data_IF_665403412087
#
_entry.id   IF_665403412087
#
_cell.length_a   1.000
_cell.length_b   1.000
_cell.length_c   1.000
_cell.angle_alpha   90.00
_cell.angle_beta   90.00
_cell.angle_gamma   90.00
#
_symmetry.space_group_name_H-M   'P 1'
#
loop_
_entity.id
_entity.type
_entity.pdbx_description
1 polymer ?
#
# COMPACT_ATOMS: atom_id res chain seq x y z
N UNK A 1 -7.92 -16.11 15.30
CA UNK A 1 -6.41 -15.66 14.87
C UNK A 1 -6.55 -15.84 13.62
N UNK A 2 -6.03 -14.99 12.77
CA UNK A 2 -5.10 -14.53 11.21
C UNK A 2 -6.47 -14.02 10.68
N UNK A 3 -6.45 -12.96 10.46
CA UNK A 3 -7.16 -12.22 9.30
C UNK A 3 -6.21 -12.11 8.52
N UNK A 4 -5.71 -12.68 7.42
CA UNK A 4 -4.93 -12.90 6.49
C UNK A 4 -4.14 -11.48 5.83
N UNK A 5 -3.18 -11.26 6.42
CA UNK A 5 -2.78 -9.70 5.90
C UNK A 5 -2.99 -9.83 4.12
N UNK A 6 -3.05 -10.88 3.16
CA UNK A 6 -3.56 -10.73 1.64
C UNK A 6 -4.81 -10.10 1.68
N UNK A 7 -5.96 -9.98 2.42
CA UNK A 7 -6.88 -9.63 2.44
C UNK A 7 -7.47 -8.02 2.26
N UNK A 8 -6.31 -7.36 2.81
CA UNK A 8 -6.71 -5.71 3.12
C UNK A 8 -6.64 -4.86 1.77
N UNK A 9 -6.93 -5.51 0.70
CA UNK A 9 -7.64 -5.01 -1.01
C UNK A 9 -9.14 -4.67 -0.47
N UNK A 10 -9.09 -3.29 -0.08
CA UNK A 10 -10.66 -2.76 0.15
C UNK A 10 -10.91 -2.28 -1.23
N UNK A 11 -12.16 -2.18 -1.70
CA UNK A 11 -13.14 -2.02 -2.94
C UNK A 11 -13.41 0.24 -2.59
N UNK A 12 -12.75 0.03 -1.36
CA UNK A 12 -12.90 1.67 -1.80
C UNK A 12 -11.86 2.82 -3.00
N UNK A 13 -12.18 3.83 -3.13
CA UNK A 13 -11.77 4.64 -4.11
C UNK A 13 -10.03 4.60 -3.96
N UNK A 14 -9.44 4.54 -5.32
CA UNK A 14 -8.14 4.37 -5.50
C UNK A 14 -7.07 5.45 -5.33
N UNK A 15 -7.51 6.00 -4.68
CA UNK A 15 -7.47 7.68 -4.45
C UNK A 15 -5.26 7.88 -4.04
N UNK A 16 -4.52 6.65 -3.35
CA UNK A 16 -3.54 6.73 -2.84
C UNK A 16 -2.72 5.75 -3.48
N UNK A 17 -1.17 5.81 -3.59
CA UNK A 17 -0.37 5.36 -4.20
C UNK A 17 1.02 5.05 -3.06
N UNK A 18 1.75 4.16 -3.16
CA UNK A 18 2.89 3.70 -2.34
C UNK A 18 4.07 4.29 -2.91
N UNK A 19 4.65 4.86 -1.87
CA UNK A 19 6.01 5.69 -2.86
C UNK A 19 7.26 4.48 -2.07
N UNK A 20 8.08 4.58 -2.44
CA UNK A 20 8.37 4.89 -4.16
C UNK A 20 7.62 4.16 -5.32
N UNK A 21 6.89 2.90 -4.92
CA UNK A 21 7.14 1.85 -6.37
C UNK A 21 5.74 2.32 -7.14
N UNK A 22 4.73 3.53 -6.42
CA UNK A 22 3.47 3.80 -7.28
C UNK A 22 2.29 3.44 -7.69
N UNK A 23 2.42 2.07 -6.87
CA UNK A 23 1.57 1.05 -6.77
C UNK A 23 0.76 1.67 -6.00
N UNK A 24 -1.16 1.52 -6.84
CA UNK A 24 -1.96 2.70 -6.50
C UNK A 24 -3.40 1.68 -5.84
N UNK A 25 -3.47 1.97 -4.35
CA UNK A 25 -4.87 1.37 -3.90
C UNK A 25 -5.08 2.52 -2.81
N UNK A 26 -7.03 1.79 -2.33
CA UNK A 26 -7.40 2.47 -1.42
C UNK A 26 -6.36 2.83 0.11
N UNK A 27 -6.99 4.75 0.30
CA UNK A 27 -6.94 5.00 1.64
C UNK A 27 -6.22 3.90 2.81
N UNK A 28 -7.52 2.88 2.85
CA UNK A 28 -7.27 1.97 4.11
C UNK A 28 -6.20 0.75 3.66
N UNK A 29 -6.11 0.27 2.58
CA UNK A 29 -4.67 -0.04 2.34
C UNK A 29 -3.98 0.35 2.29
N UNK A 30 -3.24 1.29 2.03
CA UNK A 30 -2.21 2.23 2.37
C UNK A 30 -2.07 2.11 3.25
N UNK A 31 -2.85 2.47 4.56
CA UNK A 31 -2.23 3.02 5.46
C UNK A 31 -1.91 1.84 6.58
N UNK A 32 -3.14 0.19 6.56
CA UNK A 32 -2.64 -0.61 6.84
C UNK A 32 -1.30 -1.73 6.47
N UNK A 33 -1.04 -1.39 5.26
CA UNK A 33 0.47 -1.66 4.81
C UNK A 33 1.83 -1.23 4.49
N UNK A 34 1.43 0.23 5.24
CA UNK A 34 2.63 1.44 6.23
C UNK A 34 2.60 1.04 7.28
N UNK A 35 1.76 0.43 8.00
CA UNK A 35 2.05 0.19 9.81
C UNK A 35 2.68 -1.11 9.70
N UNK A 36 2.31 -2.30 9.30
CA UNK A 36 2.71 -3.64 9.30
C UNK A 36 4.54 -3.46 8.61
N UNK A 37 5.00 -3.96 9.88
CA UNK A 37 6.13 -4.35 9.31
C UNK A 37 6.44 -5.68 8.85
N UNK A 38 7.18 -5.90 7.56
CA UNK A 38 6.95 -7.15 7.11
C UNK A 38 8.63 -7.64 7.38
N UNK A 39 8.84 -8.88 7.71
CA UNK A 39 10.51 -9.13 7.80
C UNK A 39 11.45 -9.20 6.28
N UNK A 40 12.01 -8.41 6.36
CA UNK A 40 12.96 -8.33 5.47
C UNK A 40 14.30 -8.68 5.80
N UNK A 41 14.62 -9.64 5.03
CA UNK A 41 16.17 -10.56 5.42
C UNK A 41 16.12 -10.95 6.65
N UNK A 42 17.49 -10.89 7.78
CA UNK A 42 17.07 -11.84 8.67
C UNK A 42 17.25 -11.13 10.12
N UNK A 43 17.28 -9.76 9.87
CA UNK A 43 17.38 -9.07 11.39
C UNK A 43 16.35 -7.33 11.00
N UNK A 44 15.12 -7.40 10.22
CA UNK A 44 14.97 -6.09 9.90
C UNK A 44 13.32 -6.28 9.16
N UNK A 45 12.70 -5.01 10.32
CA UNK A 45 10.98 -5.23 10.02
C UNK A 45 10.69 -3.88 9.01
N UNK A 46 10.25 -3.61 7.95
CA UNK A 46 10.20 -2.69 7.59
C UNK A 46 8.53 -3.13 6.72
N UNK A 47 7.86 -2.23 6.74
CA UNK A 47 7.01 -1.71 5.73
C UNK A 47 7.11 -1.46 3.82
N UNK A 48 6.39 -2.86 3.25
CA UNK A 48 6.71 -2.77 2.50
C UNK A 48 5.14 -3.20 1.41
N UNK A 49 5.40 -2.61 -0.05
CA UNK A 49 3.95 -2.47 -0.96
C UNK A 49 3.90 -4.24 -0.94
N UNK A 50 2.68 -4.24 -0.78
CA UNK A 50 2.57 -5.60 -0.95
C UNK A 50 2.40 -6.23 -2.37
N UNK A 51 2.49 -5.40 -3.30
CA UNK A 51 2.22 -5.57 -4.64
C UNK A 51 3.83 -6.11 -5.52
N UNK A 52 4.77 -5.72 -4.95
CA UNK A 52 5.92 -5.66 -5.45
C UNK A 52 6.98 -5.89 -4.75
N UNK A 53 6.79 -5.80 -3.19
CA UNK A 53 7.37 -5.90 -1.96
C UNK A 53 8.96 -5.15 -1.76
N UNK A 54 8.71 -3.32 -2.93
CA UNK A 54 9.32 -2.82 -2.64
C UNK A 54 9.57 -2.01 -1.13
N UNK A 55 10.51 -1.74 -0.34
CA UNK A 55 10.84 -0.71 0.78
C UNK A 55 9.76 0.47 0.45
N UNK A 56 8.94 0.68 1.89
CA UNK A 56 8.38 2.06 1.70
C UNK A 56 9.05 3.30 2.46
N UNK A 57 9.06 4.20 1.61
CA UNK A 57 9.75 6.00 2.16
C UNK A 57 9.15 5.71 3.66
N UNK A 58 10.26 6.07 4.59
CA UNK A 58 9.87 6.17 6.44
C UNK A 58 8.82 7.09 6.93
N UNK A 59 9.26 8.33 6.22
CA UNK A 59 8.86 9.44 6.31
C UNK A 59 7.12 9.84 5.81
N UNK A 60 7.35 9.42 4.36
CA UNK A 60 5.79 9.26 3.58
C UNK A 60 5.51 8.05 2.60
N UNK A 61 5.66 6.98 3.23
CA UNK A 61 5.47 6.04 2.92
C UNK A 61 4.29 6.17 1.77
N UNK A 62 3.12 6.68 1.24
CA UNK A 62 2.21 7.11 0.24
C UNK A 62 2.24 7.99 0.13
N UNK A 63 1.19 8.42 -0.84
CA UNK A 63 0.68 10.55 -1.40
C UNK A 63 -0.64 9.66 -1.90
N UNK A 64 -1.34 10.89 -1.99
CA UNK A 64 -2.93 11.49 -2.20
C UNK A 64 -2.49 11.50 -3.79
N UNK A 65 -3.37 10.81 -4.48
CA UNK A 65 -3.61 10.84 -6.02
C UNK A 65 -4.12 12.58 -5.98
N UNK A 66 -3.70 13.19 -7.08
CA UNK A 66 -4.73 14.75 -7.42
C UNK A 66 -5.55 14.76 -8.87
N UNK A 67 -4.76 13.60 -9.61
CA UNK A 67 -5.40 12.85 -10.44
C UNK A 67 -5.72 11.51 -11.01
N UNK A 68 -6.65 10.94 -10.83
CA UNK A 68 -7.50 9.53 -11.46
C UNK A 68 -8.18 9.72 -12.50
N UNK A 69 -7.69 8.85 -13.88
CA UNK A 69 -8.41 8.73 -15.15
C UNK A 69 -9.53 7.69 -14.34
N UNK A 70 -10.87 8.29 -14.05
CA UNK A 70 -11.90 7.35 -13.90
C UNK A 70 -11.97 6.98 -15.28
N UNK A 71 -11.87 5.60 -15.02
CA UNK A 71 -12.14 4.68 -16.44
C UNK A 71 -13.65 4.08 -16.24
N UNK A 72 -14.12 4.51 -15.61
CA UNK A 72 -15.86 3.99 -15.43
C UNK A 72 -16.13 4.65 -16.37
N UNK A 73 -16.73 4.68 -17.43
CA UNK A 73 -17.39 4.26 -18.48
C UNK A 73 -17.80 3.22 -18.79
N UNK A 74 -19.05 2.37 -18.42
CA UNK A 74 -19.66 1.84 -19.30
C UNK A 74 -20.67 1.01 -18.44
#
# INVERSE_FOLDING_TARGET
MGMESSFHLDSGDLDYAFNPCGHVASLNTVRFWSRIPLPHGTNSFHPVCPFCTTLLATEKPYVRLIFQDHLFDN
#
